data_IF_560274287892
#
_entry.id   IF_560274287892
#
_cell.length_a   1.000
_cell.length_b   1.000
_cell.length_c   1.000
_cell.angle_alpha   90.00
_cell.angle_beta   90.00
_cell.angle_gamma   90.00
#
_symmetry.space_group_name_H-M   'P 1'
#
loop_
_entity.id
_entity.type
_entity.pdbx_description
1 polymer ?
#
# COMPACT_ATOMS: atom_id res chain seq x y z
N UNK A 1 9.51 4.69 -38.60
CA UNK A 1 8.59 5.03 -38.01
C UNK A 1 8.83 3.98 -36.46
N UNK A 2 9.38 4.75 -35.58
CA UNK A 2 9.36 4.56 -34.27
C UNK A 2 7.76 4.91 -33.77
N UNK A 3 7.58 3.56 -33.11
CA UNK A 3 6.34 3.41 -32.74
C UNK A 3 6.60 4.60 -31.09
N UNK A 4 6.43 5.92 -31.05
CA UNK A 4 6.10 6.17 -29.73
C UNK A 4 5.29 5.44 -29.12
N UNK A 5 5.86 4.35 -28.25
CA UNK A 5 4.72 4.25 -27.13
C UNK A 5 3.97 5.13 -26.36
N UNK A 6 2.85 5.44 -26.16
CA UNK A 6 2.58 6.98 -25.66
C UNK A 6 3.09 5.93 -23.96
N UNK A 7 4.00 6.98 -23.12
CA UNK A 7 4.47 7.17 -21.72
C UNK A 7 3.09 6.60 -21.05
N UNK A 8 2.91 5.35 -20.56
CA UNK A 8 1.39 5.07 -19.82
C UNK A 8 1.96 5.95 -18.48
N UNK A 9 1.24 6.71 -18.43
CA UNK A 9 1.68 7.44 -17.05
C UNK A 9 1.14 6.43 -15.96
N UNK A 10 1.71 6.58 -14.80
CA UNK A 10 1.08 5.37 -13.62
C UNK A 10 0.07 5.90 -13.09
N UNK A 11 -0.51 7.90 -13.52
CA UNK A 11 -1.44 8.03 -12.76
C UNK A 11 -2.88 7.80 -13.45
N UNK A 12 -2.66 7.30 -15.10
CA UNK A 12 -3.45 6.64 -16.12
C UNK A 12 -4.32 5.60 -15.67
N UNK A 13 -3.31 4.63 -14.74
CA UNK A 13 -3.89 2.98 -14.65
C UNK A 13 -5.24 3.40 -13.91
N UNK A 14 -5.98 2.39 -13.53
CA UNK A 14 -7.21 2.07 -12.97
C UNK A 14 -6.71 1.85 -11.94
N UNK A 15 -7.99 2.02 -10.90
CA UNK A 15 -7.76 1.24 -9.43
C UNK A 15 -7.62 0.25 -9.16
N UNK A 16 -8.41 -0.89 -9.88
CA UNK A 16 -8.30 -2.40 -9.53
C UNK A 16 -6.61 -2.50 -10.11
N UNK A 17 -6.20 -2.36 -11.24
CA UNK A 17 -4.73 -2.42 -11.61
C UNK A 17 -3.67 -1.86 -10.47
N UNK A 18 -4.34 -0.56 -10.14
CA UNK A 18 -3.27 -0.37 -9.30
C UNK A 18 -3.41 -0.74 -7.97
N UNK A 19 -4.38 -1.62 -7.54
CA UNK A 19 -4.33 -2.32 -6.18
C UNK A 19 -3.91 -4.09 -6.70
N UNK A 20 -3.86 -4.71 -7.77
CA UNK A 20 -3.13 -5.99 -8.03
C UNK A 20 -1.95 -5.33 -7.70
N UNK A 21 -1.21 -4.34 -8.13
CA UNK A 21 0.13 -4.05 -8.44
C UNK A 21 0.67 -3.94 -6.91
N UNK A 22 -0.35 -3.39 -5.81
CA UNK A 22 0.20 -2.86 -4.66
C UNK A 22 0.12 -4.53 -3.94
N UNK A 23 -0.89 -5.09 -4.08
CA UNK A 23 -1.16 -6.65 -3.35
C UNK A 23 0.63 -7.68 -3.77
N UNK A 24 0.88 -6.99 -5.21
CA UNK A 24 2.20 -7.68 -4.95
C UNK A 24 3.50 -7.12 -4.51
N UNK A 25 3.74 -6.02 -3.56
CA UNK A 25 4.36 -5.61 -2.60
C UNK A 25 4.38 -5.55 -1.43
N UNK A 26 5.08 -5.51 -0.35
CA UNK A 26 5.36 -5.66 1.18
C UNK A 26 4.83 -4.28 1.33
N UNK A 27 4.47 -4.32 2.47
CA UNK A 27 3.63 -3.04 3.42
C UNK A 27 4.77 -1.90 3.79
N UNK A 28 5.94 -2.36 3.77
CA UNK A 28 6.71 -0.96 3.44
C UNK A 28 7.15 0.09 2.41
N UNK A 29 6.96 -1.08 1.30
CA UNK A 29 7.23 -0.59 0.18
C UNK A 29 5.92 0.67 -0.50
N UNK A 30 4.92 0.39 -0.11
CA UNK A 30 3.39 0.62 -0.55
C UNK A 30 3.64 1.97 0.89
N UNK A 31 3.90 1.86 1.41
CA UNK A 31 4.08 3.20 2.61
C UNK A 31 4.95 3.56 2.01
N UNK A 32 6.20 3.42 2.23
CA UNK A 32 7.78 4.52 1.52
C UNK A 32 7.44 4.70 0.57
N UNK A 33 7.12 3.91 -1.10
CA UNK A 33 7.21 4.51 -2.28
C UNK A 33 6.15 4.38 -3.26
N UNK A 34 5.22 3.61 -2.83
CA UNK A 34 4.01 3.72 -3.92
C UNK A 34 2.98 4.85 -3.43
N UNK A 35 3.04 5.47 -2.55
CA UNK A 35 2.41 6.59 -1.97
C UNK A 35 2.51 7.90 -2.59
N UNK A 36 4.38 7.92 -2.84
CA UNK A 36 4.60 9.12 -3.55
C UNK A 36 5.18 8.68 -5.17
N UNK A 37 4.75 8.04 -5.19
CA UNK A 37 4.49 7.78 -6.77
C UNK A 37 3.61 8.64 -7.65
N UNK A 38 2.02 8.82 -7.10
CA UNK A 38 1.50 9.97 -7.98
C UNK A 38 -0.06 9.71 -6.92
N UNK A 39 -0.67 11.00 -7.28
CA UNK A 39 -2.17 11.04 -5.96
C UNK A 39 -3.03 10.23 -6.56
N UNK A 40 -3.02 9.16 -7.83
CA UNK A 40 -3.76 7.80 -7.76
C UNK A 40 -3.48 7.14 -7.10
N UNK A 41 -2.36 6.59 -7.16
CA UNK A 41 -1.71 5.67 -6.44
C UNK A 41 -1.83 5.79 -4.89
N UNK A 42 -1.63 7.26 -4.34
CA UNK A 42 -1.68 7.77 -3.06
C UNK A 42 -3.19 7.26 -2.57
N UNK A 43 -4.22 7.48 -3.80
CA UNK A 43 -5.62 7.49 -2.54
C UNK A 43 -6.26 6.05 -3.27
N UNK A 44 -5.66 4.63 -3.63
CA UNK A 44 -5.49 3.49 -3.43
C UNK A 44 -5.24 2.84 -2.46
N UNK A 45 -3.88 3.76 -2.21
CA UNK A 45 -3.15 3.43 -1.10
C UNK A 45 -4.02 3.81 0.56
N UNK A 46 -4.43 4.81 0.33
CA UNK A 46 -5.30 4.65 1.55
C UNK A 46 -6.69 4.14 1.62
N UNK A 47 -6.90 2.94 0.87
CA UNK A 47 -7.92 2.63 1.10
C UNK A 47 -7.90 1.14 1.77
N UNK A 48 -8.83 1.15 2.81
CA UNK A 48 -8.66 0.34 4.16
C UNK A 48 -8.92 -1.38 3.40
N UNK A 49 -10.05 -1.47 2.34
CA UNK A 49 -10.02 -2.93 2.08
C UNK A 49 -8.98 -3.63 0.99
N UNK A 50 -8.04 -2.36 0.67
CA UNK A 50 -6.79 -3.00 0.14
C UNK A 50 -5.26 -3.48 1.30
N UNK A 51 -5.51 -3.16 2.09
CA UNK A 51 -4.91 -3.73 3.18
C UNK A 51 -5.37 -5.12 3.84
N UNK A 52 -6.48 -5.11 3.84
CA UNK A 52 -7.11 -6.31 4.35
C UNK A 52 -6.20 -7.67 3.73
N UNK A 53 -6.15 -7.06 2.41
CA UNK A 53 -5.10 -8.58 1.55
C UNK A 53 -3.91 -8.21 1.57
N UNK A 54 -3.14 -7.22 1.90
CA UNK A 54 -1.44 -7.38 2.25
C UNK A 54 -1.54 -7.76 3.82
N UNK A 55 -0.50 -8.67 3.63
CA UNK A 55 0.20 -9.16 5.43
C UNK A 55 0.78 -8.55 5.66
N UNK A 56 0.63 -7.49 6.80
CA UNK A 56 0.99 -6.53 7.54
C UNK A 56 2.25 -7.30 8.12
N UNK A 57 2.10 -8.62 8.41
CA UNK A 57 3.69 -9.05 9.07
C UNK A 57 4.96 -9.17 8.75
N UNK A 58 4.88 -8.80 7.46
CA UNK A 58 6.03 -8.89 6.70
C UNK A 58 7.30 -8.01 7.12
N UNK A 59 8.25 -8.41 7.85
CA UNK A 59 9.61 -7.81 8.32
C UNK A 59 10.55 -7.33 7.57
N UNK A 60 10.86 -5.90 8.44
CA UNK A 60 11.46 -4.88 7.43
C UNK A 60 11.33 -3.76 8.78
N UNK A 61 12.39 -3.02 9.32
CA UNK A 61 13.05 -2.40 10.11
C UNK A 61 12.13 -0.94 10.42
N UNK A 62 10.80 -1.02 11.39
CA UNK A 62 10.35 -0.03 11.94
C UNK A 62 11.00 1.46 11.90
N UNK A 63 12.32 1.26 11.92
CA UNK A 63 12.98 2.72 12.07
C UNK A 63 12.99 3.72 11.44
N UNK A 64 12.69 3.00 9.95
CA UNK A 64 12.44 4.04 8.88
C UNK A 64 11.26 4.99 9.25
N UNK A 65 10.24 4.49 9.15
CA UNK A 65 8.93 4.86 8.82
C UNK A 65 8.75 6.07 9.91
N UNK A 66 7.94 7.35 9.39
CA UNK A 66 7.71 8.71 9.75
C UNK A 66 6.52 8.64 10.86
N UNK A 67 6.66 9.12 12.24
CA UNK A 67 5.31 9.56 13.01
C UNK A 67 4.09 9.26 11.90
N UNK A 68 3.71 10.05 11.48
CA UNK A 68 2.62 10.40 10.83
C UNK A 68 2.27 9.35 9.73
N UNK A 69 3.41 8.08 9.09
CA UNK A 69 2.91 6.74 8.44
C UNK A 69 2.75 6.17 9.11
N UNK A 70 3.18 5.45 11.01
CA UNK A 70 2.95 4.65 11.78
C UNK A 70 1.72 4.99 12.21
N UNK A 71 1.64 6.47 12.44
CA UNK A 71 -0.15 6.32 13.22
C UNK A 71 -0.93 5.60 11.72
N UNK A 72 -0.65 6.30 10.50
CA UNK A 72 -1.47 5.56 9.63
C UNK A 72 -1.54 4.09 9.55
N UNK A 73 -0.07 3.31 9.56
CA UNK A 73 -0.47 2.29 9.79
C UNK A 73 -1.14 1.14 11.25
N UNK A 74 -1.64 1.94 12.29
CA UNK A 74 -1.76 1.52 13.79
C UNK A 74 -3.62 2.08 13.04
N UNK A 75 -3.74 2.97 12.64
CA UNK A 75 -5.19 3.47 12.22
C UNK A 75 -5.82 2.07 11.22
N UNK A 76 -4.94 1.99 10.25
CA UNK A 76 -5.30 0.99 9.26
C UNK A 76 -5.21 -0.33 9.67
N UNK A 77 -4.36 -0.76 10.14
CA UNK A 77 -4.40 -2.06 11.52
C UNK A 77 -5.55 -2.68 12.04
N UNK A 78 -5.92 -1.08 13.07
CA UNK A 78 -6.97 -1.23 13.84
C UNK A 78 -8.54 -1.62 12.86
N UNK A 79 -8.57 -0.77 11.71
CA UNK A 79 -9.86 -0.84 10.53
C UNK A 79 -9.62 -2.36 10.06
N UNK A 80 -8.31 -2.41 10.09
CA UNK A 80 -7.62 -3.92 9.10
C UNK A 80 -8.30 -5.21 10.04
N UNK A 81 -8.17 -5.34 11.15
CA UNK A 81 -8.36 -6.07 12.11
C UNK A 81 -10.07 -6.67 12.47
N UNK A 82 -9.80 -8.01 11.68
CA UNK A 82 -10.82 -9.13 12.36
C UNK A 82 -10.03 -9.66 12.76
N UNK A 83 -10.28 -9.37 14.20
CA UNK A 83 -9.71 -10.20 15.72
C UNK A 83 -9.31 -11.59 15.08
N UNK A 84 -8.76 -11.86 14.49
CA UNK A 84 -8.12 -13.49 14.49
C UNK A 84 -6.76 -13.71 14.90
N UNK A 85 -6.15 -12.87 15.34
CA UNK A 85 -5.18 -14.11 16.63
C UNK A 85 -4.43 -12.74 17.58
N UNK A 86 -5.49 -12.41 18.12
CA UNK A 86 -4.89 -12.03 19.95
C UNK A 86 -5.51 -13.85 20.38
N UNK A 87 -4.67 -14.66 20.15
CA UNK A 87 -3.82 -15.62 20.80
C UNK A 87 -2.98 -15.43 21.79
N UNK A 88 -2.80 -14.37 22.70
CA UNK A 88 -2.44 -14.27 23.70
C UNK A 88 -1.89 -15.74 24.48
N UNK A 89 -0.83 -15.99 23.94
CA UNK A 89 0.18 -17.41 24.89
C UNK A 89 1.01 -16.74 25.88
#
# INVERSE_FOLDING_TARGET
MESEEPIRSWAELPPELISSILLGLNSIEILEKAQKVCRSWRRVCKDPSMWRKIDMYNHGDLGSMGLSDLKWQLSIACRSSNLRSLRLS
#
